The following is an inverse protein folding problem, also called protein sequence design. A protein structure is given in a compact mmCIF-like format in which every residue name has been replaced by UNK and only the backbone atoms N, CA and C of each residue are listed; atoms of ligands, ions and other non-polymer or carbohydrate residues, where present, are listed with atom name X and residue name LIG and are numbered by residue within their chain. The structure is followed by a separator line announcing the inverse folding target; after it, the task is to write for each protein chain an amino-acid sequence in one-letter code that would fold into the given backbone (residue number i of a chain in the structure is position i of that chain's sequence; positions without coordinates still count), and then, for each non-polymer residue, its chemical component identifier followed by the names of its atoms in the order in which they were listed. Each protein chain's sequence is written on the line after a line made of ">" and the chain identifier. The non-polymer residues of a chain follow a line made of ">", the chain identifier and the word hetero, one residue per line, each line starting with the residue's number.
data_IF_703727543423
#
_entry.id   IF_703727543423
#
_cell.length_a   1.000
_cell.length_b   1.000
_cell.length_c   1.000
_cell.angle_alpha   90.00
_cell.angle_beta   90.00
_cell.angle_gamma   90.00
#
_symmetry.space_group_name_H-M   'P 1'
#
loop_
_entity.id
_entity.type
_entity.pdbx_description
1 polymer ?
#
# COMPACT_ATOMS: atom_id res chain seq x y z
N UNK A 1 -18.27 4.73 -22.95
CA UNK A 1 -17.84 4.17 -20.83
C UNK A 1 -16.95 5.05 -20.53
N UNK A 2 -17.65 5.66 -19.06
CA UNK A 2 -17.34 5.82 -17.92
C UNK A 2 -15.90 5.26 -17.51
N UNK A 3 -15.03 5.89 -17.24
CA UNK A 3 -13.30 5.20 -17.33
C UNK A 3 -13.62 4.52 -15.86
N UNK A 4 -14.55 4.98 -14.80
CA UNK A 4 -14.32 4.71 -14.11
C UNK A 4 -14.30 3.22 -13.33
N UNK A 5 -15.67 2.80 -14.20
CA UNK A 5 -16.14 1.31 -14.09
C UNK A 5 -15.57 0.68 -14.39
N UNK A 6 -14.88 0.85 -15.27
CA UNK A 6 -13.67 -0.26 -15.62
C UNK A 6 -12.62 -0.71 -14.80
N UNK A 7 -12.16 0.64 -14.04
CA UNK A 7 -11.17 0.95 -13.17
C UNK A 7 -11.47 0.10 -11.96
N UNK A 8 -12.56 0.93 -11.47
CA UNK A 8 -13.27 0.23 -9.98
C UNK A 8 -13.44 -1.39 -10.36
N UNK A 9 -13.72 -2.06 -11.24
CA UNK A 9 -13.90 -3.51 -11.24
C UNK A 9 -11.73 -4.18 -11.21
N UNK A 10 -11.19 -3.51 -11.49
CA UNK A 10 -10.18 -3.63 -11.62
C UNK A 10 -9.07 -4.04 -10.43
N UNK A 11 -9.52 -2.32 -9.50
CA UNK A 11 -9.21 -1.63 -8.66
C UNK A 11 -9.99 -3.29 -7.39
N UNK A 12 -11.34 -3.46 -7.41
CA UNK A 12 -11.65 -4.62 -6.65
C UNK A 12 -11.09 -6.12 -6.81
N UNK A 13 -10.76 -6.35 -7.91
CA UNK A 13 -10.09 -7.81 -8.40
C UNK A 13 -8.64 -7.83 -7.49
N UNK A 14 -7.83 -6.78 -7.87
CA UNK A 14 -6.52 -6.38 -7.45
C UNK A 14 -6.16 -6.21 -5.71
N UNK A 15 -7.38 -6.00 -5.75
CA UNK A 15 -7.84 -5.77 -4.16
C UNK A 15 -7.92 -7.47 -3.44
N UNK A 16 -8.56 -7.68 -3.43
CA UNK A 16 -8.96 -9.82 -3.64
C UNK A 16 -7.74 -10.16 -3.47
N UNK A 17 -7.41 -10.11 -4.79
CA UNK A 17 -5.51 -11.05 -4.99
C UNK A 17 -4.96 -10.38 -3.93
N UNK A 18 -4.92 -9.37 -3.72
CA UNK A 18 -3.28 -9.02 -2.71
C UNK A 18 -4.22 -9.65 -1.52
N UNK A 19 -5.39 -9.61 -1.20
CA UNK A 19 -5.73 -10.18 0.19
C UNK A 19 -5.62 -11.69 0.18
N UNK A 20 -5.57 -12.48 -0.68
CA UNK A 20 -5.17 -13.90 -0.83
C UNK A 20 -3.88 -14.08 -0.84
N UNK A 21 -3.12 -13.57 -1.72
CA UNK A 21 -1.76 -13.61 -1.65
C UNK A 21 -1.02 -13.49 -0.31
N UNK A 22 -1.47 -12.51 0.35
CA UNK A 22 -0.72 -11.79 1.73
C UNK A 22 -1.22 -12.74 2.93
N UNK A 23 -2.73 -13.57 2.50
CA UNK A 23 -2.48 -14.92 3.40
C UNK A 23 -2.01 -16.51 3.40
N UNK A 24 -1.58 -16.39 1.84
CA UNK A 24 -1.13 -17.19 1.56
C UNK A 24 0.60 -17.38 2.06
N UNK A 25 1.41 -15.74 1.66
CA UNK A 25 2.65 -15.68 2.23
C UNK A 25 2.57 -15.80 3.96
N UNK A 26 1.35 -15.30 4.64
CA UNK A 26 1.45 -15.19 6.04
C UNK A 26 2.16 -16.82 6.53
N UNK A 27 1.33 -17.24 6.39
CA UNK A 27 1.80 -19.12 6.42
C UNK A 27 3.16 -19.47 6.27
N UNK A 28 4.43 -19.00 5.27
CA UNK A 28 5.62 -19.24 5.23
C UNK A 28 6.54 -18.31 5.43
N UNK A 29 6.87 -17.37 5.70
CA UNK A 29 7.23 -16.62 6.25
C UNK A 29 7.19 -15.68 7.61
N UNK A 30 6.19 -16.15 8.12
CA UNK A 30 5.66 -15.01 9.81
C UNK A 30 5.42 -13.14 9.57
N UNK A 31 4.90 -13.14 10.48
CA UNK A 31 4.49 -11.54 10.33
C UNK A 31 5.60 -10.49 10.23
N UNK A 32 6.56 -10.83 10.30
CA UNK A 32 7.78 -10.06 10.33
C UNK A 32 8.03 -9.74 8.60
N UNK A 33 8.43 -11.26 7.77
CA UNK A 33 8.80 -11.12 6.55
C UNK A 33 6.98 -10.64 5.61
N UNK A 34 6.17 -10.62 6.36
CA UNK A 34 4.76 -10.14 5.63
C UNK A 34 4.66 -8.71 5.24
N UNK A 35 5.24 -7.95 6.49
CA UNK A 35 5.66 -6.19 6.63
C UNK A 35 7.13 -5.89 5.79
N UNK A 36 8.07 -7.28 5.71
CA UNK A 36 8.97 -6.33 5.04
C UNK A 36 8.65 -6.65 3.48
N UNK A 37 7.94 -7.65 2.95
CA UNK A 37 7.43 -7.48 1.48
C UNK A 37 6.66 -6.66 1.06
N UNK A 38 5.66 -6.29 1.54
CA UNK A 38 5.47 -4.99 1.09
C UNK A 38 6.00 -3.59 0.93
N UNK A 39 7.29 -3.46 1.44
CA UNK A 39 8.22 -2.48 1.51
C UNK A 39 8.94 -2.72 0.54
N UNK A 40 9.35 -3.60 0.79
CA UNK A 40 10.75 -4.22 0.24
C UNK A 40 10.78 -4.48 -1.74
N UNK A 41 9.61 -5.19 -1.78
CA UNK A 41 8.93 -5.04 -2.65
C UNK A 41 8.25 -3.94 -3.74
N UNK A 42 8.10 -3.01 -2.64
CA UNK A 42 7.38 -1.63 -3.46
C UNK A 42 8.59 -0.81 -3.51
N UNK A 43 9.45 -0.70 -2.88
CA UNK A 43 10.77 0.52 -3.69
C UNK A 43 10.77 -0.01 -4.78
N UNK A 44 11.71 -1.16 -5.43
CA UNK A 44 11.60 -1.40 -6.45
C UNK A 44 10.89 -0.88 -7.50
N UNK A 45 9.58 -1.08 -7.87
CA UNK A 45 8.73 -0.65 -8.19
C UNK A 45 8.08 0.64 -8.48
N UNK A 46 8.52 1.75 -7.44
CA UNK A 46 8.24 2.77 -7.28
C UNK A 46 9.41 3.24 -8.01
N UNK A 47 10.92 3.12 -7.68
CA UNK A 47 11.84 3.60 -8.37
C UNK A 47 11.85 3.41 -10.14
N UNK A 48 11.23 2.30 -10.60
CA UNK A 48 11.07 1.76 -11.31
C UNK A 48 9.94 2.85 -12.32
N UNK A 49 8.95 3.10 -11.81
CA UNK A 49 7.95 4.23 -11.90
C UNK A 49 8.37 5.45 -11.90
N UNK A 50 8.93 5.49 -11.57
CA UNK A 50 9.67 7.20 -11.12
C UNK A 50 10.60 7.57 -12.77
N UNK A 51 11.69 6.27 -12.72
CA UNK A 51 11.95 5.98 -14.13
C UNK A 51 11.69 6.02 -15.20
N UNK A 52 10.64 5.44 -15.46
CA UNK A 52 9.15 5.28 -16.68
C UNK A 52 9.21 6.68 -16.89
N UNK A 53 8.58 7.55 -15.99
CA UNK A 53 7.92 9.55 -15.88
C UNK A 53 9.02 9.70 -16.16
N UNK A 54 10.49 9.89 -15.62
CA UNK A 54 11.72 10.53 -16.01
C UNK A 54 12.07 10.14 -17.76
N UNK A 55 12.67 9.24 -17.59
CA UNK A 55 12.58 8.58 -18.92
C UNK A 55 12.13 8.33 -20.14
N UNK A 56 10.67 7.94 -19.77
CA UNK A 56 9.92 7.44 -21.17
C UNK A 56 9.29 8.46 -21.24
N UNK A 57 8.67 8.97 -20.31
CA UNK A 57 7.04 10.42 -19.91
C UNK A 57 8.30 11.59 -20.24
N UNK A 58 9.06 12.06 -20.09
CA UNK A 58 10.09 12.87 -20.36
C UNK A 58 10.12 13.74 -19.26
N UNK A 59 9.23 13.50 -17.87
CA UNK A 59 8.83 14.70 -16.78
C UNK A 59 10.33 14.92 -16.17
N UNK A 60 10.15 16.35 -15.63
CA UNK A 60 11.72 16.18 -15.04
C UNK A 60 11.47 16.24 -13.79
N UNK A 61 12.65 15.65 -12.99
CA UNK A 61 12.62 15.19 -11.45
C UNK A 61 12.32 16.76 -10.78
N UNK A 62 11.37 16.35 -9.87
CA UNK A 62 11.32 17.55 -8.75
C UNK A 62 11.96 17.26 -7.88
N UNK A 63 12.36 18.39 -7.42
CA UNK A 63 13.41 18.79 -6.55
C UNK A 63 12.72 18.46 -5.34
N UNK A 64 13.23 17.68 -4.41
CA UNK A 64 12.61 17.44 -3.12
C UNK A 64 13.09 18.61 -1.97
N UNK A 65 11.69 19.25 -1.61
CA UNK A 65 11.28 20.19 -0.92
C UNK A 65 11.35 19.85 0.26
N UNK A 66 12.18 20.88 1.56
CA UNK A 66 11.57 20.42 3.10
C UNK A 66 10.45 20.09 3.18
N UNK A 67 9.46 20.98 3.08
CA UNK A 67 8.17 20.80 3.48
C UNK A 67 7.29 19.61 2.32
N UNK A 68 7.94 18.68 1.37
CA UNK A 68 7.50 17.48 1.00
C UNK A 68 8.16 16.36 1.73
N UNK A 69 9.22 16.65 1.88
CA UNK A 69 10.11 15.50 3.00
C UNK A 69 9.19 15.49 4.84
N UNK A 70 8.49 16.67 5.12
CA UNK A 70 7.56 16.66 6.34
C UNK A 70 6.26 16.02 5.74
N UNK A 71 5.92 16.06 4.70
CA UNK A 71 4.41 15.13 4.21
C UNK A 71 4.94 13.57 4.08
N UNK A 72 5.92 13.66 3.69
CA UNK A 72 6.46 12.05 3.39
C UNK A 72 6.65 11.05 4.77
N UNK A 73 7.38 12.02 5.82
CA UNK A 73 7.62 11.38 7.45
C UNK A 73 6.10 11.10 7.63
N UNK A 74 5.33 12.54 7.53
CA UNK A 74 3.88 12.37 8.16
C UNK A 74 2.90 10.90 7.62
N UNK A 75 3.19 11.13 6.54
CA UNK A 75 2.04 10.12 5.78
C UNK A 75 2.37 8.73 5.78
N UNK A 76 3.79 8.48 6.24
CA UNK A 76 4.88 7.15 6.25
C UNK A 76 4.63 6.72 7.82
N UNK A 77 4.68 7.85 8.68
CA UNK A 77 4.00 7.50 10.13
C UNK A 77 2.83 6.90 10.33
N UNK A 78 2.16 7.56 9.81
CA UNK A 78 0.02 7.83 9.70
C UNK A 78 -0.14 6.08 9.04
N UNK A 79 0.53 5.78 8.06
CA UNK A 79 0.25 4.42 7.10
C UNK A 79 0.70 3.19 8.61
N UNK A 80 1.81 3.61 8.85
CA UNK A 80 3.02 2.33 9.90
C UNK A 80 1.23 2.17 11.18
N UNK A 81 0.95 3.41 11.97
CA UNK A 81 0.16 3.33 12.78
C UNK A 81 -1.57 3.33 12.29
N UNK A 82 -1.69 3.70 11.37
CA UNK A 82 -3.35 2.90 10.87
C UNK A 82 -3.29 1.28 10.84
N UNK A 83 -1.71 0.74 9.67
CA UNK A 83 -1.73 -0.56 10.12
C UNK A 83 -1.97 -1.54 11.13
N UNK A 84 -0.68 -0.99 11.97
CA UNK A 84 -1.12 -1.29 13.54
C UNK A 84 -1.96 -1.10 14.09
N UNK A 85 -2.96 -0.27 14.07
CA UNK A 85 -4.10 -0.12 14.66
C UNK A 85 -5.63 -1.41 14.39
N UNK A 86 -5.44 -1.46 12.66
CA UNK A 86 -6.12 -2.58 12.03
C UNK A 86 -5.50 -3.92 12.84
N UNK A 87 -4.62 -4.59 13.07
CA UNK A 87 -3.71 -5.21 13.32
C UNK A 87 -4.70 -5.41 14.62
N UNK A 88 -4.19 -4.55 15.93
CA UNK A 88 -4.63 -4.73 16.71
C UNK A 88 -6.34 -5.09 16.98
N UNK A 89 -6.95 -4.12 16.12
CA UNK A 89 -8.52 -4.27 15.91
C UNK A 89 -9.02 -5.59 15.59
N UNK A 90 -8.11 -6.45 14.99
CA UNK A 90 -8.53 -7.44 14.41
C UNK A 90 -8.05 -8.50 14.95
N UNK A 91 -7.10 -8.15 16.46
CA UNK A 91 -6.97 -9.84 17.65
C UNK A 91 -8.56 -9.48 18.37
N UNK A 92 -8.95 -8.23 18.07
CA UNK A 92 -10.19 -8.18 19.18
C UNK A 92 -11.29 -9.69 18.78
N UNK A 93 -12.26 -10.10 19.33
CA UNK A 93 -12.67 -11.36 18.80
C UNK A 93 -14.24 -10.92 18.20
N UNK A 94 -14.33 -9.56 17.57
CA UNK A 94 -15.29 -8.91 17.20
C UNK A 94 -14.94 -8.13 15.75
N UNK A 95 -14.59 -9.32 15.01
CA UNK A 95 -14.84 -8.63 13.44
C UNK A 95 -15.58 -7.61 12.77
N UNK A 96 -16.89 -7.55 13.72
CA UNK A 96 -18.04 -7.34 12.43
C UNK A 96 -17.87 -5.62 12.78
N UNK A 97 -17.15 -5.35 14.11
CA UNK A 97 -16.98 -3.67 14.29
C UNK A 97 -15.95 -3.04 13.88
N UNK A 98 -14.84 -3.84 13.77
CA UNK A 98 -14.00 -2.73 12.34
C UNK A 98 -14.49 -2.85 11.10
N UNK A 99 -15.23 -3.53 10.23
CA UNK A 99 -15.39 -3.68 9.32
C UNK A 99 -16.81 -2.89 8.99
N UNK A 100 -17.37 -2.29 10.05
CA UNK A 100 -18.86 -1.22 9.87
C UNK A 100 -18.01 0.30 9.86
N UNK A 101 -16.71 0.46 10.32
CA UNK A 101 -16.40 1.24 10.52
C UNK A 101 -15.45 2.01 9.60
N UNK A 102 -14.85 0.71 8.38
CA UNK A 102 -13.77 1.05 6.75
C UNK A 102 -14.83 2.15 5.65
#
# INVERSE_FOLDING_TARGET
>A
MELWIPITFAAAFLQNLRSALQKHLKGAMGTTGATFVRFGFGVPFALAFVAFLHYGAGFALPTPDREFAIWVVIGGLAQIAATALLIHLLSFRNFVVGTAYS
#
